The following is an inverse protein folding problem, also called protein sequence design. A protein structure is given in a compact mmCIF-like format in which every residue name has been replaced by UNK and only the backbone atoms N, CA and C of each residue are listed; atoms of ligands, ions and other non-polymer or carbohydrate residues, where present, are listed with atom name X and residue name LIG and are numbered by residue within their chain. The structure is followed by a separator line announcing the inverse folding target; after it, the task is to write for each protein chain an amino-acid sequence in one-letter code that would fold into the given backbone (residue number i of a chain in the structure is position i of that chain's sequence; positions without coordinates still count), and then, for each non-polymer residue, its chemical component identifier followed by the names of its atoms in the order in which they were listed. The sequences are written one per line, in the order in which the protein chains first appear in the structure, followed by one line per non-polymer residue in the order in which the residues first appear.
data_IF_342769902691
#
_entry.id   IF_342769902691
#
_cell.length_a   1.000
_cell.length_b   1.000
_cell.length_c   1.000
_cell.angle_alpha   90.00
_cell.angle_beta   90.00
_cell.angle_gamma   90.00
#
_symmetry.space_group_name_H-M   'P 1'
#
loop_
_entity.id
_entity.type
_entity.pdbx_description
1 polymer ?
#
# COMPACT_ATOMS: atom_id res chain seq x y z
N UNK A 1 -8.75 17.64 -4.81
CA UNK A 1 -9.48 18.35 -5.22
C UNK A 1 -10.93 17.27 -5.58
N UNK A 2 -12.01 18.05 -5.45
CA UNK A 2 -13.44 17.38 -5.36
C UNK A 2 -13.94 17.87 -6.52
N UNK A 3 -14.67 17.29 -7.43
CA UNK A 3 -15.12 17.19 -8.51
C UNK A 3 -16.83 16.80 -8.25
N UNK A 4 -17.85 17.49 -7.93
CA UNK A 4 -19.67 17.44 -8.15
C UNK A 4 -19.78 16.33 -9.32
N UNK A 5 -20.64 15.61 -9.75
CA UNK A 5 -21.10 14.58 -10.81
C UNK A 5 -19.78 14.40 -11.95
N UNK A 6 -19.18 13.93 -11.62
CA UNK A 6 -17.63 13.95 -12.61
C UNK A 6 -17.34 12.11 -12.77
N UNK A 7 -17.07 12.22 -14.49
CA UNK A 7 -16.65 10.45 -15.14
C UNK A 7 -15.40 10.45 -15.17
N UNK A 8 -14.99 9.54 -14.73
CA UNK A 8 -13.68 9.18 -15.04
C UNK A 8 -13.85 7.81 -16.36
N UNK A 9 -12.93 8.36 -17.27
CA UNK A 9 -12.72 7.67 -18.55
C UNK A 9 -11.63 6.58 -18.70
N UNK A 10 -10.86 6.55 -17.82
CA UNK A 10 -9.31 5.83 -18.07
C UNK A 10 -8.62 6.07 -19.12
N UNK A 11 -8.76 7.52 -20.17
CA UNK A 11 -7.73 7.70 -21.54
C UNK A 11 -7.36 8.84 -21.30
N UNK A 12 -5.99 9.29 -21.77
CA UNK A 12 -5.06 8.31 -21.14
C UNK A 12 -5.27 7.97 -19.61
N UNK A 13 -4.84 6.66 -19.45
CA UNK A 13 -4.88 6.61 -18.40
C UNK A 13 -3.62 7.19 -17.79
N UNK A 14 -4.22 7.75 -16.57
CA UNK A 14 -3.39 8.84 -16.10
C UNK A 14 -2.08 8.50 -15.21
N UNK A 15 -1.65 7.17 -15.41
CA UNK A 15 -0.47 6.65 -14.78
C UNK A 15 0.42 5.68 -15.64
N UNK A 16 0.67 5.71 -16.47
CA UNK A 16 1.90 5.02 -17.60
C UNK A 16 2.90 5.65 -17.16
N UNK A 17 4.06 4.97 -16.87
CA UNK A 17 5.47 5.45 -17.14
C UNK A 17 6.13 6.06 -18.70
N UNK A 18 5.70 7.31 -18.47
CA UNK A 18 5.97 8.34 -19.37
C UNK A 18 6.69 9.53 -19.13
N UNK A 19 7.45 10.37 -20.03
CA UNK A 19 7.90 11.60 -19.93
C UNK A 19 6.32 12.60 -19.50
N UNK A 20 4.83 12.44 -19.65
CA UNK A 20 4.01 13.24 -20.11
C UNK A 20 2.92 12.33 -18.46
N UNK A 21 3.08 11.53 -18.08
CA UNK A 21 2.17 10.22 -16.90
C UNK A 21 3.44 10.87 -15.65
N UNK A 22 2.25 10.73 -14.33
CA UNK A 22 2.76 10.30 -12.95
C UNK A 22 3.13 12.20 -12.82
N UNK A 23 4.17 12.77 -13.23
CA UNK A 23 4.70 14.15 -12.71
C UNK A 23 4.57 15.35 -14.33
N UNK A 24 3.67 14.76 -15.18
CA UNK A 24 3.50 14.98 -16.72
C UNK A 24 2.77 16.10 -16.55
N UNK A 25 1.83 16.13 -17.86
CA UNK A 25 1.06 17.00 -18.18
C UNK A 25 -0.17 16.13 -18.24
N UNK A 26 -0.33 15.13 -18.86
CA UNK A 26 -1.25 13.96 -18.84
C UNK A 26 -1.81 13.51 -17.28
N UNK A 27 -1.53 13.71 -16.52
CA UNK A 27 -1.40 13.59 -14.48
C UNK A 27 -2.34 15.38 -14.67
N UNK A 28 -3.31 15.85 -15.02
CA UNK A 28 -4.53 16.68 -15.18
C UNK A 28 -5.18 16.22 -14.36
N UNK A 29 -5.93 16.87 -13.76
CA UNK A 29 -7.00 17.04 -13.14
C UNK A 29 -8.34 17.34 -14.24
N UNK A 30 -8.04 18.18 -15.36
CA UNK A 30 -8.99 19.04 -16.21
C UNK A 30 -9.47 17.89 -17.26
N UNK A 31 -9.44 16.84 -17.17
CA UNK A 31 -10.26 15.45 -17.98
C UNK A 31 -11.30 15.28 -16.89
N UNK A 32 -11.43 15.97 -15.52
CA UNK A 32 -12.51 15.75 -14.91
C UNK A 32 -13.28 16.84 -14.60
N UNK A 33 -12.90 17.72 -15.61
CA UNK A 33 -13.73 19.44 -15.83
C UNK A 33 -14.72 19.51 -16.58
N UNK A 34 -14.46 18.41 -17.79
CA UNK A 34 -15.12 18.71 -19.18
C UNK A 34 -16.51 17.99 -19.13
N UNK A 35 -17.62 18.91 -19.96
CA UNK A 35 -18.89 19.05 -19.97
C UNK A 35 -19.29 17.22 -19.98
N UNK A 36 -20.45 17.01 -19.37
CA UNK A 36 -21.26 16.12 -19.54
C UNK A 36 -22.14 15.59 -20.26
N UNK A 37 -21.91 16.29 -21.59
CA UNK A 37 -22.34 16.27 -22.81
C UNK A 37 -22.20 13.97 -23.14
N UNK A 38 -22.15 13.43 -22.20
CA UNK A 38 -21.71 12.54 -22.63
C UNK A 38 -23.04 11.26 -23.02
N UNK A 39 -23.07 10.99 -24.42
CA UNK A 39 -24.11 10.20 -24.89
C UNK A 39 -25.12 9.34 -24.12
N UNK A 40 -26.40 9.28 -24.32
CA UNK A 40 -27.00 8.79 -23.38
C UNK A 40 -26.24 6.75 -23.52
N UNK A 41 -25.77 6.38 -24.58
CA UNK A 41 -25.20 5.00 -24.52
C UNK A 41 -24.20 4.84 -23.43
N UNK A 42 -23.32 5.67 -23.38
CA UNK A 42 -21.86 6.17 -22.47
C UNK A 42 -22.72 5.89 -20.83
N UNK A 43 -23.71 6.38 -20.79
CA UNK A 43 -24.10 6.56 -19.59
C UNK A 43 -25.29 5.44 -18.85
N UNK A 44 -25.45 4.42 -20.13
CA UNK A 44 -26.07 3.40 -19.82
C UNK A 44 -25.02 2.27 -19.55
N UNK A 45 -23.93 1.81 -20.00
CA UNK A 45 -23.08 1.08 -20.17
C UNK A 45 -21.89 1.42 -18.96
N UNK A 46 -21.67 2.59 -18.30
CA UNK A 46 -20.73 2.90 -17.49
C UNK A 46 -20.94 2.37 -15.73
N UNK A 47 -20.09 2.21 -15.23
CA UNK A 47 -20.14 1.74 -13.22
C UNK A 47 -20.92 3.08 -12.88
N UNK A 48 -21.59 3.01 -11.96
CA UNK A 48 -22.26 4.07 -11.06
C UNK A 48 -21.68 4.07 -9.93
N UNK A 49 -21.10 4.99 -9.06
CA UNK A 49 -20.71 5.32 -7.76
C UNK A 49 -20.84 6.51 -7.07
N UNK A 50 -21.40 5.87 -5.77
CA UNK A 50 -21.41 7.38 -4.43
C UNK A 50 -20.17 8.76 -5.03
N UNK A 51 -19.16 8.14 -4.09
CA UNK A 51 -18.10 8.63 -4.40
C UNK A 51 -16.99 7.77 -4.75
N UNK A 52 -16.14 8.39 -5.73
CA UNK A 52 -14.71 7.51 -6.17
C UNK A 52 -13.76 8.43 -5.91
N UNK A 53 -12.68 7.84 -5.41
CA UNK A 53 -11.34 8.39 -5.68
C UNK A 53 -10.22 7.68 -6.43
N UNK A 54 -9.52 8.76 -7.15
CA UNK A 54 -8.80 8.13 -8.28
C UNK A 54 -7.10 8.38 -7.52
N UNK A 55 -6.63 6.57 -8.08
CA UNK A 55 -5.35 6.40 -7.66
C UNK A 55 -4.88 5.60 -8.25
N UNK A 56 -4.83 6.11 -9.31
CA UNK A 56 -3.98 5.23 -10.45
C UNK A 56 -2.67 5.24 -10.14
N UNK A 57 -1.83 4.48 -10.57
CA UNK A 57 -0.41 4.65 -10.54
C UNK A 57 0.52 3.70 -11.13
N UNK A 58 1.58 3.82 -11.61
CA UNK A 58 2.28 2.98 -12.72
C UNK A 58 2.97 1.83 -11.21
N UNK A 59 3.06 0.71 -11.07
CA UNK A 59 3.56 -0.28 -10.74
C UNK A 59 2.87 -0.69 -9.45
N UNK A 60 1.96 0.00 -8.82
CA UNK A 60 1.03 -0.01 -7.76
C UNK A 60 0.35 -1.80 -7.65
N UNK A 61 0.97 -2.40 -8.48
CA UNK A 61 0.49 -4.02 -8.83
C UNK A 61 1.42 -5.01 -7.92
N UNK A 62 2.18 -3.88 -7.77
CA UNK A 62 3.31 -4.65 -6.72
C UNK A 62 3.34 -4.22 -5.25
N UNK A 63 3.77 -4.49 -3.83
CA UNK A 63 3.20 -3.70 -2.68
C UNK A 63 3.80 -2.80 -2.54
N UNK A 64 5.46 -2.65 -2.94
CA UNK A 64 6.13 -1.32 -2.30
C UNK A 64 5.32 -0.28 -2.82
N UNK A 65 5.18 -0.35 -4.37
CA UNK A 65 4.76 1.29 -5.32
C UNK A 65 3.00 0.91 -4.55
N UNK A 66 2.82 0.25 -4.33
CA UNK A 66 0.71 0.45 -3.62
C UNK A 66 1.11 1.28 -2.63
N UNK A 67 1.84 0.98 -1.42
CA UNK A 67 2.16 1.72 0.00
C UNK A 67 2.08 3.08 -0.42
N UNK A 68 3.24 3.13 -1.59
CA UNK A 68 4.27 4.82 -1.66
C UNK A 68 3.28 5.26 -2.37
N UNK A 69 2.18 4.98 -2.87
CA UNK A 69 1.30 5.89 -4.11
C UNK A 69 -0.25 5.40 -3.97
N UNK A 70 -0.80 4.55 -4.03
CA UNK A 70 -2.48 4.45 -3.67
C UNK A 70 -2.42 4.59 -2.84
N UNK A 71 -2.16 3.95 -1.28
CA UNK A 71 -2.26 4.52 -0.03
C UNK A 71 -1.96 5.71 0.46
N UNK A 72 -1.14 6.23 -0.24
CA UNK A 72 -0.96 7.34 0.25
C UNK A 72 -1.95 8.93 -0.67
N UNK A 73 -2.49 8.68 -1.39
CA UNK A 73 -3.63 9.00 -2.52
C UNK A 73 -4.97 8.84 -1.63
N UNK A 74 -5.12 7.78 -0.73
CA UNK A 74 -6.48 6.68 0.10
C UNK A 74 -6.42 7.90 1.19
N UNK A 75 -5.26 7.51 2.18
CA UNK A 75 -4.88 8.46 2.91
C UNK A 75 -5.07 10.21 3.21
N UNK A 76 -4.95 10.43 1.87
CA UNK A 76 -5.65 12.18 1.91
C UNK A 76 -6.52 12.25 1.06
N UNK A 77 -7.21 11.68 0.77
CA UNK A 77 -8.81 11.26 0.18
C UNK A 77 -9.96 11.27 1.36
N UNK A 78 -8.88 10.50 2.05
CA UNK A 78 -10.14 10.15 3.42
C UNK A 78 -9.95 12.04 4.53
N UNK A 79 -9.30 13.06 4.03
CA UNK A 79 -9.74 14.20 4.60
C UNK A 79 -10.55 15.20 3.98
N UNK A 80 -11.32 14.46 3.08
CA UNK A 80 -12.21 15.55 2.41
C UNK A 80 -13.75 14.70 1.86
N UNK A 81 -12.99 13.23 1.91
CA UNK A 81 -14.19 12.55 1.61
C UNK A 81 -15.18 12.59 3.12
N UNK A 82 -16.57 12.80 3.06
CA UNK A 82 -17.47 13.15 4.24
C UNK A 82 -17.01 11.49 5.06
N UNK A 83 -17.68 11.60 6.15
CA UNK A 83 -17.76 10.60 6.61
C UNK A 83 -18.78 9.46 6.76
N UNK A 84 -18.79 8.91 5.42
CA UNK A 84 -19.36 7.60 4.39
C UNK A 84 -18.66 6.49 5.21
N UNK A 85 -19.16 5.44 4.98
CA UNK A 85 -18.86 4.12 5.04
C UNK A 85 -18.11 3.76 4.35
N UNK A 86 -17.33 2.92 4.73
CA UNK A 86 -15.94 2.76 3.67
C UNK A 86 -16.80 1.63 2.41
N UNK A 87 -17.98 1.09 2.61
CA UNK A 87 -18.48 0.74 1.10
C UNK A 87 -19.07 1.74 -0.01
N UNK A 88 -19.38 2.93 0.85
CA UNK A 88 -20.18 3.52 -0.09
C UNK A 88 -18.57 4.37 -1.55
N UNK A 89 -17.82 4.23 -0.34
CA UNK A 89 -16.53 4.63 -1.50
C UNK A 89 -15.72 3.39 -2.65
N UNK A 90 -15.68 4.33 -3.70
CA UNK A 90 -14.63 3.28 -4.53
C UNK A 90 -13.43 3.64 -4.77
N UNK A 91 -12.29 3.10 -5.08
CA UNK A 91 -11.10 3.79 -5.58
C UNK A 91 -11.00 3.14 -7.00
N UNK A 92 -10.13 3.66 -7.67
CA UNK A 92 -9.65 3.41 -8.88
C UNK A 92 -8.01 3.53 -8.67
N UNK A 93 -7.76 2.39 -9.52
CA UNK A 93 -6.12 2.03 -9.51
C UNK A 93 -5.36 1.35 -10.44
N UNK A 94 -4.00 1.03 -10.81
CA UNK A 94 -3.95 0.86 -11.48
C UNK A 94 -3.98 -0.76 -12.38
N UNK A 95 -3.00 -1.61 -12.26
CA UNK A 95 -3.02 -3.21 -12.54
C UNK A 95 -3.75 -3.69 -11.46
N UNK A 96 -4.45 -5.11 -11.56
CA UNK A 96 -4.58 -5.62 -10.51
C UNK A 96 -3.29 -6.35 -10.19
N UNK A 97 -3.11 -6.43 -8.42
CA UNK A 97 -2.63 -7.05 -8.04
C UNK A 97 -2.04 -7.95 -8.16
N UNK A 98 -0.25 -8.27 -8.16
CA UNK A 98 0.31 -9.67 -8.40
C UNK A 98 0.44 -9.91 -6.70
N UNK A 99 0.58 -9.27 -5.87
CA UNK A 99 1.22 -9.66 -4.65
C UNK A 99 -0.04 -9.65 -3.80
N UNK A 100 -0.32 -10.79 -3.04
CA UNK A 100 -2.08 -10.95 -2.42
C UNK A 100 -2.42 -10.15 -1.64
N UNK A 101 -1.01 -9.96 -0.43
CA UNK A 101 -0.96 -9.06 0.60
C UNK A 101 -1.68 -7.39 0.22
N UNK A 102 -1.86 -6.96 -1.45
CA UNK A 102 -2.43 -5.95 -1.49
C UNK A 102 -3.59 -6.23 -1.87
N UNK A 103 -4.50 -7.30 -2.17
CA UNK A 103 -5.88 -7.08 -1.97
C UNK A 103 -5.96 -7.53 -0.74
N UNK A 104 -5.35 -7.69 0.27
CA UNK A 104 -5.80 -7.69 1.75
C UNK A 104 -5.94 -6.25 2.46
N UNK A 105 -5.16 -5.60 1.96
CA UNK A 105 -4.65 -4.14 1.95
C UNK A 105 -6.17 -3.18 1.54
N UNK A 106 -6.65 -3.53 0.37
CA UNK A 106 -7.97 -2.49 -0.28
C UNK A 106 -8.82 -3.09 0.87
N UNK A 107 -9.12 -4.52 1.16
CA UNK A 107 -10.31 -4.80 2.21
C UNK A 107 -10.17 -4.28 3.35
N UNK A 108 -9.12 -3.71 3.55
CA UNK A 108 -8.80 -2.74 4.58
C UNK A 108 -9.15 -1.07 4.62
N UNK A 109 -8.85 -0.84 3.70
CA UNK A 109 -8.73 0.51 2.99
C UNK A 109 -10.28 0.75 2.80
N UNK A 110 -10.95 -0.07 1.51
CA UNK A 110 -12.03 0.72 0.80
C UNK A 110 -13.00 -0.42 0.62
N UNK A 111 -14.11 0.19 0.42
CA UNK A 111 -15.15 -0.91 0.16
C UNK A 111 -15.04 -1.55 -1.15
N UNK A 112 -14.52 -1.47 -2.40
CA UNK A 112 -14.58 -1.59 -3.18
C UNK A 112 -13.44 -0.88 -4.42
N UNK A 113 -12.70 -1.93 -5.26
CA UNK A 113 -11.27 -1.54 -5.62
C UNK A 113 -11.66 -1.52 -7.33
N UNK A 114 -11.29 -0.72 -8.27
CA UNK A 114 -11.41 -1.08 -9.73
C UNK A 114 -10.04 -1.12 -10.48
N UNK A 115 -9.73 -1.64 -11.23
CA UNK A 115 -8.40 -2.01 -11.71
C UNK A 115 -8.81 -2.01 -13.67
N UNK A 116 -8.35 -0.53 -14.23
CA UNK A 116 -8.53 -0.50 -15.51
C UNK A 116 -9.75 -0.33 -15.58
N UNK A 117 -11.11 0.11 -15.04
CA UNK A 117 -12.45 0.61 -15.46
C UNK A 117 -12.53 0.91 -17.09
N UNK A 118 -13.27 0.60 -17.36
CA UNK A 118 -13.61 1.86 -18.66
C UNK A 118 -14.66 3.14 -18.04
N UNK A 119 -15.41 3.69 -18.54
CA UNK A 119 -16.42 4.82 -17.73
C UNK A 119 -16.83 4.62 -16.16
N UNK A 120 -16.34 5.31 -15.01
CA UNK A 120 -17.51 5.37 -13.96
C UNK A 120 -18.13 7.01 -13.68
N UNK A 121 -18.57 6.45 -13.18
CA UNK A 121 -19.73 7.89 -13.21
C UNK A 121 -19.96 8.02 -11.60
N UNK A 122 -19.64 9.44 -10.54
CA UNK A 122 -19.30 9.99 -9.93
C UNK A 122 -20.06 10.31 -9.06
N UNK A 123 -20.97 10.86 -8.29
CA UNK A 123 -21.38 12.22 -7.65
C UNK A 123 -21.20 12.87 -7.00
N UNK A 124 -19.72 12.35 -6.61
CA UNK A 124 -18.28 13.25 -5.84
C UNK A 124 -16.97 12.07 -6.48
N UNK A 125 -16.27 12.85 -7.29
CA UNK A 125 -15.13 12.60 -7.89
C UNK A 125 -13.64 13.00 -6.96
N UNK A 126 -13.06 12.48 -6.44
CA UNK A 126 -11.95 12.83 -5.52
C UNK A 126 -10.81 12.33 -5.95
N UNK A 127 -9.88 14.10 -6.51
CA UNK A 127 -8.91 13.92 -7.18
C UNK A 127 -7.68 14.35 -6.06
N UNK A 128 -7.08 13.82 -5.33
CA UNK A 128 -5.95 14.17 -4.17
C UNK A 128 -4.45 14.50 -5.14
N UNK A 129 -3.74 14.81 -4.38
CA UNK A 129 -2.48 14.82 -4.97
C UNK A 129 -1.22 13.49 -4.81
N UNK A 130 -0.53 13.71 -6.20
CA UNK A 130 0.66 12.72 -6.33
C UNK A 130 1.79 12.55 -5.72
N UNK A 131 2.03 13.74 -4.66
CA UNK A 131 3.05 14.09 -4.46
C UNK A 131 3.12 14.68 -2.60
N UNK A 132 3.68 14.08 -1.67
CA UNK A 132 4.70 13.75 -2.25
C UNK A 132 4.41 11.78 -2.38
N UNK A 133 5.61 11.41 -2.30
CA UNK A 133 5.21 9.48 -2.39
C UNK A 133 5.23 8.88 -0.60
N UNK A 134 6.11 9.99 -0.45
CA UNK A 134 5.88 9.28 0.89
C UNK A 134 5.84 10.53 2.41
N UNK A 135 4.97 10.54 2.79
CA UNK A 135 4.52 11.54 3.90
C UNK A 135 4.60 10.87 5.71
N UNK A 136 4.84 11.08 6.28
CA UNK A 136 4.34 10.87 7.75
C UNK A 136 3.39 10.66 8.32
N UNK A 137 2.45 11.55 7.70
CA UNK A 137 0.83 11.18 8.35
C UNK A 137 0.16 10.05 7.79
N UNK A 138 0.07 10.02 6.05
CA UNK A 138 -0.76 9.25 5.15
C UNK A 138 -0.04 7.69 5.97
N UNK A 139 1.73 7.48 5.58
CA UNK A 139 1.68 6.13 6.36
C UNK A 139 1.18 6.00 7.90
N UNK A 140 1.29 6.52 8.94
CA UNK A 140 0.98 6.59 10.33
C UNK A 140 -1.08 6.15 9.95
N UNK A 141 -1.46 6.60 8.96
CA UNK A 141 -3.07 6.64 8.87
C UNK A 141 -3.44 5.40 8.25
N UNK A 142 -2.68 4.83 7.41
CA UNK A 142 -3.01 3.54 6.80
C UNK A 142 -2.38 2.40 7.81
N UNK A 143 -1.24 2.15 8.90
CA UNK A 143 -0.83 1.74 9.72
C UNK A 143 -2.14 1.35 10.54
N UNK A 144 -2.72 2.77 10.94
CA UNK A 144 -3.55 2.75 12.53
C UNK A 144 -4.89 1.99 11.76
N UNK A 145 -4.96 2.00 10.18
CA UNK A 145 -6.27 1.41 9.78
C UNK A 145 -6.16 0.02 9.70
N UNK A 146 -4.72 -0.24 9.30
CA UNK A 146 -4.69 -1.87 9.47
C UNK A 146 -4.49 -2.23 10.62
N UNK A 147 -4.03 -1.70 12.10
CA UNK A 147 -3.67 -2.26 13.44
C UNK A 147 -5.54 -2.39 14.09
N UNK A 148 -6.17 -1.22 13.55
CA UNK A 148 -7.74 -1.44 14.06
C UNK A 148 -8.98 -2.54 13.40
N UNK A 149 -8.26 -2.75 12.42
CA UNK A 149 -8.92 -4.14 11.78
C UNK A 149 -7.80 -5.73 12.22
N UNK A 150 -7.02 -5.76 12.88
CA UNK A 150 -6.75 -6.80 13.62
C UNK A 150 -7.62 -6.98 14.52
N UNK A 151 -7.47 -8.27 15.08
CA UNK A 151 -7.80 -9.08 16.27
C UNK A 151 -7.52 -8.50 17.30
N UNK A 152 -7.85 -8.45 18.58
CA UNK A 152 -7.13 -8.13 19.90
C UNK A 152 -5.61 -8.60 19.71
N UNK A 153 -4.91 -7.85 20.83
CA UNK A 153 -3.48 -8.42 20.76
C UNK A 153 -3.67 -9.48 22.11
N UNK A 154 -3.14 -10.76 21.11
CA UNK A 154 -2.80 -11.86 22.30
C UNK A 154 -1.71 -11.91 23.49
N UNK A 155 -1.31 -10.62 23.04
CA UNK A 155 0.21 -10.38 24.10
C UNK A 155 -0.59 -9.48 24.91
N UNK A 156 -0.01 -9.62 26.68
CA UNK A 156 -0.17 -8.43 27.35
C UNK A 156 0.68 -7.82 27.81
N UNK A 157 2.01 -8.01 26.98
CA UNK A 157 3.15 -6.64 27.53
C UNK A 157 3.92 -6.73 26.11
N UNK A 158 4.79 -5.87 26.27
CA UNK A 158 5.76 -5.57 24.82
C UNK A 158 6.83 -6.29 25.71
N UNK A 159 6.88 -6.58 27.04
CA UNK A 159 8.26 -7.34 27.54
C UNK A 159 8.21 -8.91 27.03
N UNK A 160 7.30 -9.38 26.35
CA UNK A 160 7.21 -10.61 25.33
C UNK A 160 7.19 -10.95 23.88
N UNK A 161 7.61 -9.59 23.39
CA UNK A 161 7.92 -9.33 22.13
C UNK A 161 9.74 -10.08 22.32
N UNK A 162 9.97 -11.31 21.81
CA UNK A 162 11.53 -11.98 21.36
C UNK A 162 12.35 -11.94 19.77
N UNK A 163 11.89 -11.77 19.08
CA UNK A 163 11.90 -11.96 17.83
C UNK A 163 12.97 -10.76 17.24
N UNK A 164 13.88 -10.85 17.08
CA UNK A 164 14.67 -9.53 15.74
C UNK A 164 14.43 -10.58 14.36
N UNK A 165 13.77 -9.57 13.66
CA UNK A 165 13.22 -10.22 12.00
C UNK A 165 13.99 -9.47 10.92
N UNK A 166 14.89 -10.22 10.74
CA UNK A 166 15.86 -10.06 9.76
C UNK A 166 15.15 -9.67 8.19
N UNK A 167 15.22 -9.03 7.63
CA UNK A 167 14.21 -8.54 6.41
C UNK A 167 15.78 -8.52 4.82
N UNK A 168 15.93 -9.41 4.62
CA UNK A 168 16.91 -9.86 3.97
C UNK A 168 16.34 -9.29 2.31
N UNK A 169 17.02 -9.22 1.53
CA UNK A 169 16.74 -9.15 -0.05
C UNK A 169 17.30 -10.32 -1.34
N UNK A 170 17.77 -11.04 -0.70
CA UNK A 170 17.66 -12.10 -1.07
C UNK A 170 17.70 -13.38 -0.58
N UNK A 171 16.56 -13.29 0.74
CA UNK A 171 16.38 -14.12 1.39
C UNK A 171 17.20 -15.84 1.25
N UNK A 172 18.49 -15.53 1.90
CA UNK A 172 19.67 -16.56 2.08
C UNK A 172 19.93 -16.86 0.55
N UNK A 173 20.10 -15.61 -0.46
CA UNK A 173 20.84 -16.30 -1.42
C UNK A 173 20.22 -15.96 -2.68
N UNK A 174 19.02 -16.01 -3.06
CA UNK A 174 18.21 -15.62 -3.93
C UNK A 174 17.29 -14.04 -4.34
N UNK A 175 18.15 -13.41 -4.73
CA UNK A 175 17.33 -12.23 -5.50
C UNK A 175 16.65 -12.15 -6.56
N UNK A 176 15.11 -12.00 -6.58
CA UNK A 176 14.56 -11.52 -7.59
C UNK A 176 15.15 -11.23 -8.64
N UNK A 177 16.38 -9.69 -8.35
CA UNK A 177 16.98 -8.05 -9.32
C UNK A 177 18.42 -8.87 -8.95
N UNK A 178 18.92 -9.65 -9.85
CA UNK A 178 20.22 -9.79 -9.93
C UNK A 178 21.57 -8.74 -9.42
N UNK A 179 21.26 -7.42 -9.90
CA UNK A 179 22.06 -6.06 -10.00
C UNK A 179 21.47 -5.36 -8.61
N UNK A 180 20.99 -5.91 -7.74
CA UNK A 180 21.13 -5.70 -6.36
C UNK A 180 21.14 -6.98 -5.05
N UNK A 181 21.93 -7.64 -5.61
CA UNK A 181 22.54 -8.72 -4.41
C UNK A 181 23.50 -8.32 -3.43
N UNK A 182 22.48 -8.57 -2.56
CA UNK A 182 23.55 -8.04 -1.27
C UNK A 182 24.33 -9.14 -0.68
N UNK A 183 26.13 -9.20 -0.95
CA UNK A 183 26.81 -9.84 -1.07
C UNK A 183 27.42 -10.83 0.22
N UNK A 184 27.24 -9.70 1.22
CA UNK A 184 27.65 -9.86 3.16
C UNK A 184 26.57 -10.20 3.84
N UNK A 185 25.33 -10.23 3.43
CA UNK A 185 24.01 -10.74 4.20
C UNK A 185 24.41 -11.75 5.15
N UNK A 186 24.21 -12.89 4.48
CA UNK A 186 24.67 -14.42 5.53
C UNK A 186 25.36 -13.67 6.85
N UNK A 187 26.92 -12.97 5.96
CA UNK A 187 28.12 -12.72 7.23
C UNK A 187 27.51 -11.57 8.68
N UNK A 188 27.03 -10.97 8.13
CA UNK A 188 25.89 -9.92 9.07
C UNK A 188 25.11 -10.68 10.07
N UNK A 189 24.14 -11.52 8.87
CA UNK A 189 23.10 -12.58 9.55
C UNK A 189 23.99 -13.34 10.93
N UNK A 190 25.19 -13.76 10.53
CA UNK A 190 25.93 -14.44 11.68
C UNK A 190 26.48 -14.16 12.65
N UNK A 191 27.01 -12.94 12.35
CA UNK A 191 27.49 -11.82 13.07
C UNK A 191 26.92 -11.07 14.23
N UNK A 192 25.38 -11.09 13.89
CA UNK A 192 24.50 -11.00 14.68
C UNK A 192 23.30 -11.91 15.62
N UNK A 193 23.61 -12.99 15.19
CA UNK A 193 23.12 -14.52 16.32
C UNK A 193 24.67 -14.44 16.86
N UNK A 194 25.89 -14.62 16.51
CA UNK A 194 27.04 -14.90 17.63
C UNK A 194 26.99 -13.61 18.39
N UNK A 195 26.60 -12.55 18.40
CA UNK A 195 26.51 -11.40 19.33
C UNK A 195 25.77 -11.47 20.27
N UNK A 196 24.55 -11.88 19.52
CA UNK A 196 23.11 -12.48 20.62
C UNK A 196 23.39 -13.27 21.64
N UNK A 197 23.92 -14.79 21.14
CA UNK A 197 24.60 -15.47 22.45
C UNK A 197 25.61 -14.97 22.87
N UNK A 198 26.88 -14.28 22.44
CA UNK A 198 27.82 -13.91 23.37
C UNK A 198 27.55 -13.00 24.44
N UNK A 199 26.51 -12.56 24.25
CA UNK A 199 25.41 -11.17 25.82
C UNK A 199 24.62 -11.80 26.49
N UNK A 200 24.38 -13.21 26.19
CA UNK A 200 23.22 -14.20 26.61
C UNK A 200 22.04 -13.50 26.16
N UNK A 201 22.15 -13.19 25.37
CA UNK A 201 20.45 -12.12 24.92
C UNK A 201 19.36 -13.10 25.00
N UNK A 202 17.94 -13.24 25.27
CA UNK A 202 17.21 -13.99 24.74
C UNK A 202 16.31 -14.21 23.32
N UNK A 203 16.82 -12.98 22.95
CA UNK A 203 16.07 -12.65 21.51
C UNK A 203 16.39 -13.72 20.37
N UNK A 204 15.58 -14.17 19.82
CA UNK A 204 15.86 -14.97 18.03
C UNK A 204 15.99 -14.12 17.01
N UNK A 205 17.28 -14.57 15.83
CA UNK A 205 17.22 -13.59 14.92
C UNK A 205 16.75 -14.51 13.86
N UNK A 206 15.68 -14.11 13.28
CA UNK A 206 14.52 -14.85 11.80
C UNK A 206 15.02 -14.52 10.79
N UNK A 207 14.34 -14.63 9.41
CA UNK A 207 14.71 -13.83 8.21
C UNK A 207 13.17 -13.97 8.08
N UNK A 208 12.69 -12.71 7.33
CA UNK A 208 11.23 -12.64 7.36
C UNK A 208 11.17 -13.46 5.84
N UNK A 209 9.76 -13.64 6.16
CA UNK A 209 9.76 -15.08 4.63
C UNK A 209 7.91 -14.52 4.56
N UNK A 210 7.47 -13.76 3.97
CA UNK A 210 6.42 -13.56 3.58
C UNK A 210 5.44 -14.56 3.22
N UNK A 211 6.00 -15.81 2.65
CA UNK A 211 5.43 -17.25 1.95
C UNK A 211 5.19 -17.98 3.21
N UNK A 212 5.38 -17.70 4.30
CA UNK A 212 5.00 -18.25 5.61
C UNK A 212 3.77 -17.76 6.21
N UNK A 213 3.36 -16.39 5.68
CA UNK A 213 2.01 -15.92 6.80
C UNK A 213 0.61 -16.45 5.80
N UNK A 214 -0.49 -16.49 6.39
CA UNK A 214 -1.71 -16.65 5.32
C UNK A 214 -2.29 -15.02 5.62
N UNK A 215 -1.49 -14.09 4.65
CA UNK A 215 -1.78 -12.72 4.52
C UNK A 215 -1.71 -11.50 5.35
N UNK A 216 -2.89 -10.16 5.37
CA UNK A 216 -2.00 -9.54 6.25
C UNK A 216 -2.49 -9.38 7.74
N UNK A 217 -3.42 -10.01 8.00
CA UNK A 217 -3.71 -10.45 9.16
C UNK A 217 -2.84 -10.81 10.58
N UNK A 218 -2.63 -12.19 9.56
CA UNK A 218 -1.55 -12.70 10.51
C UNK A 218 0.22 -12.43 10.11
N UNK A 219 0.76 -11.68 9.62
CA UNK A 219 1.98 -11.07 8.95
C UNK A 219 1.85 -9.67 10.43
N UNK A 220 1.02 -9.39 10.28
CA UNK A 220 0.40 -7.49 11.53
C UNK A 220 0.47 -8.28 12.63
N UNK A 221 -0.39 -9.05 12.95
CA UNK A 221 -0.70 -10.38 14.29
C UNK A 221 1.08 -10.52 15.02
N UNK A 222 1.80 -11.21 13.87
CA UNK A 222 3.04 -11.84 13.97
C UNK A 222 4.18 -10.51 14.37
N UNK A 223 3.97 -9.42 13.41
CA UNK A 223 4.63 -8.47 14.11
C UNK A 223 4.73 -7.49 14.93
N UNK A 224 3.24 -7.54 15.39
CA UNK A 224 2.51 -6.78 17.02
C UNK A 224 3.34 -7.04 17.97
N UNK A 225 3.03 -8.79 18.07
CA UNK A 225 2.39 -9.69 19.40
C UNK A 225 4.35 -10.18 19.25
N UNK A 226 4.88 -10.29 18.09
CA UNK A 226 5.98 -11.14 18.67
C UNK A 226 7.85 -10.35 17.87
N UNK A 227 7.32 -9.55 17.36
CA UNK A 227 8.30 -8.91 16.69
C UNK A 227 9.09 -8.06 17.62
N UNK A 228 10.30 -7.72 18.02
CA UNK A 228 10.90 -6.97 18.95
C UNK A 228 11.67 -5.37 18.53
N UNK A 229 11.85 -5.90 17.27
CA UNK A 229 12.92 -5.60 16.49
C UNK A 229 12.82 -5.57 14.95
N UNK A 230 13.11 -5.20 14.39
CA UNK A 230 13.33 -5.25 12.77
C UNK A 230 14.54 -4.53 12.08
N UNK A 231 15.01 -5.48 11.40
CA UNK A 231 16.78 -4.82 10.68
C UNK A 231 17.18 -5.15 9.44
N UNK A 232 17.99 -5.05 8.68
CA UNK A 232 17.70 -5.56 7.03
C UNK A 232 18.04 -4.92 6.41
N UNK A 233 18.79 -4.88 5.11
CA UNK A 233 19.08 -4.01 4.16
C UNK A 233 17.70 -3.72 3.21
N UNK A 234 16.39 -4.82 3.46
CA UNK A 234 15.52 -4.70 2.54
C UNK A 234 14.35 -3.91 2.98
N UNK A 235 14.62 -2.33 2.36
CA UNK A 235 13.71 -1.17 3.37
C UNK A 235 12.35 -1.46 2.95
N UNK A 236 11.71 -1.85 1.40
CA UNK A 236 10.32 -2.46 1.39
C UNK A 236 9.75 -3.70 2.32
N UNK A 237 10.71 -4.62 2.74
CA UNK A 237 10.46 -6.16 3.24
C UNK A 237 9.86 -5.10 4.82
N UNK A 238 10.34 -4.10 5.36
CA UNK A 238 9.76 -3.57 6.18
C UNK A 238 8.52 -3.19 5.83
N UNK A 239 7.15 -3.72 6.02
CA UNK A 239 6.29 -3.56 6.15
C UNK A 239 5.25 -2.69 6.95
N UNK A 240 6.34 -2.39 7.53
CA UNK A 240 6.40 -1.22 8.62
C UNK A 240 7.82 -0.55 9.39
N UNK A 241 8.46 -0.46 7.96
CA UNK A 241 9.57 0.37 8.36
C UNK A 241 9.02 2.08 8.22
N UNK A 242 7.90 2.45 7.43
CA UNK A 242 7.67 3.56 7.83
C UNK A 242 6.81 3.73 9.11
N UNK A 243 6.79 2.97 9.59
CA UNK A 243 5.61 3.09 10.68
C UNK A 243 6.72 2.92 11.87
N UNK A 244 7.27 3.88 12.61
CA UNK A 244 7.89 3.97 13.58
C UNK A 244 7.14 3.64 14.61
N UNK A 245 8.17 2.69 15.60
CA UNK A 245 7.69 2.21 16.88
C UNK A 245 8.55 3.34 17.87
#
# INVERSE_FOLDING_TARGET
MVFANAVYRGDPPPDIWSEKGCMGHDVSHTSFEHDLNTNASDLAAGTRVGTLVVATSPDSWSFQHFVDRVAVVWSQAQLVIPTVKKTETVIVSGRKPRDAIVNNIYKVMVGQHLHKPGSVFAKRLVFSCRAPLIHPFTTQRITENIFQSLPPSATASESDRNIILFLSRSSGGKAFNGGRRILNEPKLFDAISSMLKATGRPEKLQYFRHDKFNGLDDVATFMRDRVKMMIGPHGAAFYNARHGF
#
